data_IF_828094954596
#
_entry.id   IF_828094954596
#
_cell.length_a   1.000
_cell.length_b   1.000
_cell.length_c   1.000
_cell.angle_alpha   90.00
_cell.angle_beta   90.00
_cell.angle_gamma   90.00
#
_symmetry.space_group_name_H-M   'P 1'
#
loop_
_entity.id
_entity.type
_entity.pdbx_description
1 polymer ?
#
# COMPACT_ATOMS: atom_id res chain seq x y z
N UNK A 1 -8.17 22.89 23.13
CA UNK A 1 -8.01 22.98 21.64
C UNK A 1 -8.28 24.31 21.57
N UNK A 2 -7.07 24.81 20.92
CA UNK A 2 -7.33 26.61 20.18
C UNK A 2 -7.11 26.62 19.22
N UNK A 3 -6.58 25.53 17.97
CA UNK A 3 -6.64 25.91 17.02
C UNK A 3 -7.50 25.76 15.61
N UNK A 4 -7.71 27.02 14.78
CA UNK A 4 -8.69 26.43 13.98
C UNK A 4 -8.54 25.76 13.02
N UNK A 5 -7.57 24.82 12.74
CA UNK A 5 -7.14 24.14 11.90
C UNK A 5 -7.34 22.60 11.61
N UNK A 6 -8.35 22.02 12.57
CA UNK A 6 -8.27 21.04 12.88
C UNK A 6 -10.06 21.00 12.48
N UNK A 7 -11.08 20.12 11.91
CA UNK A 7 -11.99 19.40 12.50
C UNK A 7 -12.82 18.32 12.47
N UNK A 8 -13.31 17.65 13.25
CA UNK A 8 -13.86 16.62 13.95
C UNK A 8 -15.51 16.34 12.99
N UNK A 9 -15.67 15.17 12.82
CA UNK A 9 -17.31 14.61 12.88
C UNK A 9 -18.16 14.47 14.07
N UNK A 10 -17.29 14.37 15.85
CA UNK A 10 -18.09 14.68 16.77
C UNK A 10 -16.98 15.06 18.00
N UNK A 11 -17.62 15.80 18.88
CA UNK A 11 -16.51 15.53 19.96
C UNK A 11 -16.02 14.68 20.87
N UNK A 12 -16.27 13.09 20.54
CA UNK A 12 -15.20 12.10 20.82
C UNK A 12 -14.05 11.83 19.85
N UNK A 13 -14.42 12.05 18.80
CA UNK A 13 -12.95 12.38 17.67
C UNK A 13 -12.20 13.60 18.25
N UNK A 14 -13.04 14.74 18.45
CA UNK A 14 -11.89 15.33 18.59
C UNK A 14 -10.83 15.16 20.45
N UNK A 15 -11.92 14.11 21.17
CA UNK A 15 -11.50 14.41 22.87
C UNK A 15 -10.43 12.75 22.81
N UNK A 16 -10.89 12.13 21.32
CA UNK A 16 -9.44 10.89 20.94
C UNK A 16 -8.37 11.55 20.38
N UNK A 17 -8.12 12.67 19.57
CA UNK A 17 -7.13 13.17 19.30
C UNK A 17 -6.75 14.12 20.11
N UNK A 18 -7.10 14.73 21.00
CA UNK A 18 -6.74 15.19 22.01
C UNK A 18 -5.38 14.70 22.88
N UNK A 19 -5.54 13.51 22.58
CA UNK A 19 -4.50 12.52 23.57
C UNK A 19 -3.09 13.26 23.10
N UNK A 20 -3.19 13.81 21.27
CA UNK A 20 -1.45 13.35 20.68
C UNK A 20 -1.71 15.32 20.34
N UNK A 21 -2.65 15.73 19.91
CA UNK A 21 -3.08 16.96 19.49
C UNK A 21 -2.71 18.34 20.53
N UNK A 22 -2.69 18.04 21.93
CA UNK A 22 -2.77 18.90 22.72
C UNK A 22 -1.14 19.24 23.08
N UNK A 23 -0.24 18.80 22.01
CA UNK A 23 1.03 19.00 22.18
C UNK A 23 1.54 19.18 20.33
N UNK A 24 0.75 19.54 19.94
CA UNK A 24 0.66 20.02 18.06
C UNK A 24 0.38 21.42 18.24
N UNK A 25 -0.89 21.75 18.82
CA UNK A 25 -2.15 22.32 18.65
C UNK A 25 -1.54 24.13 18.43
N UNK A 26 -0.21 23.99 19.20
CA UNK A 26 -0.02 25.39 19.95
C UNK A 26 1.39 25.71 18.30
N UNK A 27 1.73 24.56 17.53
CA UNK A 27 2.73 24.46 16.34
C UNK A 27 2.27 24.51 15.22
N UNK A 28 1.19 24.06 15.17
CA UNK A 28 0.45 23.64 13.79
C UNK A 28 0.97 24.39 12.84
N UNK A 29 1.13 26.02 12.85
CA UNK A 29 1.60 27.03 11.90
C UNK A 29 3.05 26.93 11.79
N UNK A 30 3.66 26.56 12.45
CA UNK A 30 4.98 26.45 12.50
C UNK A 30 5.47 25.48 11.55
N UNK A 31 4.78 24.40 12.17
CA UNK A 31 4.83 22.94 11.42
C UNK A 31 4.69 23.03 9.91
N UNK A 32 3.39 23.27 9.81
CA UNK A 32 3.07 23.81 8.23
C UNK A 32 3.89 24.73 7.36
N UNK A 33 3.97 25.69 8.32
CA UNK A 33 5.00 27.00 7.92
C UNK A 33 6.64 26.57 7.18
N UNK A 34 7.12 25.40 8.07
CA UNK A 34 8.49 25.24 8.15
C UNK A 34 8.73 24.64 6.43
N UNK A 35 7.38 24.19 6.01
CA UNK A 35 7.29 22.99 4.55
C UNK A 35 8.17 21.85 4.94
N UNK A 36 8.11 21.45 6.12
CA UNK A 36 8.41 20.01 6.04
C UNK A 36 7.79 19.04 5.72
N UNK A 37 7.93 17.94 5.91
CA UNK A 37 7.29 16.47 5.00
C UNK A 37 5.91 15.86 5.82
N UNK A 38 4.92 15.60 5.83
CA UNK A 38 4.31 14.89 6.60
C UNK A 38 4.54 13.77 7.54
N UNK A 39 5.64 13.17 7.50
CA UNK A 39 6.44 12.37 7.73
C UNK A 39 7.22 13.11 8.94
N UNK A 40 7.51 14.09 9.27
CA UNK A 40 7.96 14.47 10.13
C UNK A 40 6.59 14.63 11.84
N UNK A 41 5.66 15.53 10.82
CA UNK A 41 4.50 15.59 12.07
C UNK A 41 3.78 13.48 12.50
N UNK A 42 4.32 12.35 11.77
CA UNK A 42 3.84 11.28 12.06
C UNK A 42 5.08 11.45 12.86
N UNK A 43 6.27 11.54 12.61
CA UNK A 43 7.25 11.32 13.99
C UNK A 43 7.05 12.01 14.95
N UNK A 44 6.71 13.23 15.21
CA UNK A 44 6.14 13.88 15.93
C UNK A 44 5.12 13.04 17.08
N UNK A 45 3.97 12.52 16.49
CA UNK A 45 2.56 11.94 16.67
C UNK A 45 3.21 10.48 17.26
N UNK A 46 3.57 9.61 16.49
CA UNK A 46 4.41 8.74 17.19
C UNK A 46 4.85 8.47 18.53
N UNK A 47 5.29 9.63 18.84
CA UNK A 47 5.98 10.06 20.47
C UNK A 47 4.74 10.31 21.34
N UNK A 48 4.10 11.64 20.57
CA UNK A 48 3.13 12.26 21.63
C UNK A 48 1.45 11.29 22.02
N UNK A 49 1.22 9.88 20.78
CA UNK A 49 0.44 9.59 21.42
C UNK A 49 0.38 8.87 21.90
N UNK A 50 1.51 8.72 22.62
CA UNK A 50 2.14 7.68 23.90
C UNK A 50 2.20 8.93 24.79
N UNK A 51 2.58 8.32 26.44
CA UNK A 51 2.48 8.91 27.45
C UNK A 51 4.14 9.34 28.18
N UNK A 52 4.96 10.36 28.18
CA UNK A 52 5.81 10.29 28.56
C UNK A 52 6.46 8.76 29.30
N UNK A 53 6.19 8.41 29.97
CA UNK A 53 6.11 7.46 31.00
C UNK A 53 6.48 5.74 29.83
N UNK A 54 5.52 5.70 28.94
CA UNK A 54 5.98 4.95 27.90
C UNK A 54 7.41 4.98 27.21
N UNK A 55 7.85 6.36 27.29
CA UNK A 55 9.57 6.14 26.43
C UNK A 55 10.74 6.08 27.59
N UNK A 56 10.17 6.34 28.79
CA UNK A 56 11.24 5.64 29.99
C UNK A 56 11.24 4.31 30.21
N UNK A 57 10.07 3.26 30.19
CA UNK A 57 9.61 1.98 29.75
C UNK A 57 11.07 1.84 28.74
N UNK A 58 10.51 2.38 27.57
CA UNK A 58 11.42 1.94 26.16
C UNK A 58 12.65 2.42 26.23
N UNK A 59 13.30 3.18 26.64
CA UNK A 59 14.46 3.53 27.09
C UNK A 59 14.97 2.42 27.84
N UNK A 60 14.75 1.96 28.85
CA UNK A 60 14.81 1.10 30.36
C UNK A 60 14.53 -0.20 29.56
N UNK A 61 14.22 -0.17 28.46
CA UNK A 61 13.94 -1.78 27.90
C UNK A 61 13.09 -3.03 28.44
N UNK A 62 12.12 -1.91 28.80
CA UNK A 62 11.24 -2.49 29.97
C UNK A 62 9.62 -2.67 29.09
N UNK A 63 9.12 -4.27 28.76
CA UNK A 63 7.72 -4.41 27.96
C UNK A 63 6.44 -3.15 27.95
N UNK A 64 5.99 -2.87 26.60
CA UNK A 64 5.39 -1.89 26.48
C UNK A 64 4.37 -2.41 25.56
N UNK A 65 3.07 -1.85 25.68
CA UNK A 65 2.34 -1.87 25.28
C UNK A 65 1.69 -0.13 24.27
N UNK A 66 1.21 0.19 23.17
CA UNK A 66 1.73 -0.92 21.70
C UNK A 66 3.49 -1.34 22.14
N UNK A 67 3.56 -2.17 21.01
CA UNK A 67 5.03 -2.32 21.30
C UNK A 67 5.54 -1.90 19.84
N UNK A 68 6.34 -1.18 20.45
CA UNK A 68 7.34 0.07 19.47
C UNK A 68 8.51 -0.63 18.70
N UNK A 69 8.51 -1.89 18.81
CA UNK A 69 10.09 -2.76 18.10
C UNK A 69 8.77 -2.65 17.18
N UNK A 70 8.02 -3.14 16.85
CA UNK A 70 7.09 -3.53 15.89
C UNK A 70 7.53 -2.43 14.27
N UNK A 71 7.68 -1.26 15.05
CA UNK A 71 7.89 0.07 14.37
C UNK A 71 9.31 0.08 13.64
N UNK A 72 10.07 0.31 15.23
CA UNK A 72 11.43 0.44 15.18
C UNK A 72 12.46 -0.52 14.25
N UNK A 73 11.90 -2.03 14.07
CA UNK A 73 13.06 -2.81 13.27
C UNK A 73 12.22 -3.02 11.58
N UNK A 74 11.53 -1.81 11.35
CA UNK A 74 11.13 -1.73 9.87
C UNK A 74 12.60 -0.72 9.44
N UNK A 75 13.06 -1.72 8.05
CA UNK A 75 13.87 -1.10 7.28
C UNK A 75 14.16 0.42 7.07
N UNK A 76 15.12 1.16 7.37
CA UNK A 76 15.51 2.46 7.65
C UNK A 76 16.79 2.72 6.08
N UNK A 77 17.36 1.90 5.91
CA UNK A 77 18.34 1.55 4.91
C UNK A 77 19.62 3.27 5.38
N UNK A 78 19.52 2.70 6.55
CA UNK A 78 20.84 3.45 7.66
C UNK A 78 22.28 3.75 6.73
N UNK A 79 22.59 2.23 6.22
CA UNK A 79 23.80 1.70 5.66
C UNK A 79 23.90 2.75 4.10
N UNK A 80 22.87 2.95 3.98
CA UNK A 80 23.36 3.69 2.28
C UNK A 80 23.12 4.88 2.43
N UNK A 81 22.71 5.61 3.09
CA UNK A 81 22.34 7.15 3.85
C UNK A 81 23.76 7.90 3.54
N UNK A 82 23.39 9.05 2.81
CA UNK A 82 24.69 9.66 2.49
C UNK A 82 25.06 10.70 3.87
N UNK A 83 26.04 11.41 4.28
CA UNK A 83 25.97 12.18 5.59
C UNK A 83 25.25 13.66 4.97
N UNK A 84 24.66 14.05 3.86
CA UNK A 84 23.69 14.99 3.66
C UNK A 84 22.51 14.81 4.23
N UNK A 85 21.80 13.66 3.96
CA UNK A 85 20.70 12.99 4.26
C UNK A 85 20.82 13.18 6.13
N UNK A 86 21.73 12.56 6.73
CA UNK A 86 21.79 12.15 7.86
C UNK A 86 21.55 13.65 8.63
N UNK A 87 22.35 14.65 8.22
CA UNK A 87 22.52 16.15 8.60
C UNK A 87 20.80 16.31 8.74
N UNK A 88 20.32 16.51 7.69
CA UNK A 88 18.63 17.33 7.52
C UNK A 88 18.00 16.53 8.21
N UNK A 89 17.89 15.18 8.59
CA UNK A 89 17.20 14.42 9.70
C UNK A 89 17.54 14.53 10.80
N UNK A 90 18.37 15.12 11.08
CA UNK A 90 18.95 15.29 12.44
C UNK A 90 18.50 16.33 12.99
N UNK A 91 18.89 17.78 12.19
CA UNK A 91 18.16 19.34 12.29
C UNK A 91 17.20 18.88 12.36
N UNK A 92 16.12 18.44 11.57
CA UNK A 92 14.75 17.87 11.87
C UNK A 92 13.99 17.25 13.00
N UNK A 93 14.96 16.54 13.27
CA UNK A 93 14.75 15.70 14.84
C UNK A 93 15.41 16.46 15.96
N UNK A 94 15.72 17.22 15.77
CA UNK A 94 16.07 18.18 16.61
C UNK A 94 15.07 19.26 17.17
N UNK A 95 14.54 19.98 15.66
CA UNK A 95 13.86 20.88 15.62
C UNK A 95 12.49 20.64 16.06
N UNK A 96 12.10 18.62 15.96
CA UNK A 96 10.82 18.09 16.42
C UNK A 96 10.96 17.64 18.05
N UNK A 97 12.06 17.82 18.67
CA UNK A 97 12.45 17.81 20.00
C UNK A 97 12.22 19.22 20.66
N UNK A 98 12.61 19.70 19.95
CA UNK A 98 12.05 21.65 20.44
C UNK A 98 10.96 21.92 20.97
N UNK A 99 9.91 21.09 19.71
CA UNK A 99 8.56 21.53 19.74
C UNK A 99 8.02 19.88 21.36
N UNK A 100 8.61 19.27 21.79
CA UNK A 100 8.31 18.32 22.44
C UNK A 100 8.54 18.96 24.08
N UNK A 101 9.94 19.20 24.00
CA UNK A 101 10.18 20.53 25.23
C UNK A 101 9.37 21.67 25.42
N UNK A 102 8.95 22.52 24.08
CA UNK A 102 7.96 23.64 25.11
C UNK A 102 6.62 22.89 24.56
N UNK A 103 6.26 22.41 23.87
CA UNK A 103 4.66 21.68 23.81
C UNK A 103 4.45 21.56 25.46
N UNK A 104 5.34 21.13 26.63
CA UNK A 104 5.43 20.33 27.82
C UNK A 104 5.17 19.14 27.60
N UNK A 105 5.62 18.07 26.75
CA UNK A 105 5.62 16.88 26.84
C UNK A 105 6.83 16.50 27.32
N UNK A 106 8.35 16.81 27.47
CA UNK A 106 8.95 16.46 28.53
C UNK A 106 8.97 16.93 29.37
N UNK A 107 8.81 16.52 30.49
CA UNK A 107 8.81 17.24 32.09
C UNK A 107 10.09 17.71 32.40
N UNK A 108 9.50 18.98 33.02
CA UNK A 108 10.88 20.14 33.46
C UNK A 108 12.07 19.21 34.27
N UNK A 109 11.90 18.34 34.95
CA UNK A 109 12.93 17.95 35.28
C UNK A 109 13.84 17.40 34.39
N UNK A 110 13.64 16.92 33.31
CA UNK A 110 14.42 15.94 31.90
C UNK A 110 14.96 17.10 31.14
N UNK A 111 14.79 18.68 31.55
CA UNK A 111 14.89 19.36 30.09
C UNK A 111 16.23 20.12 30.39
N UNK A 112 16.56 19.54 31.59
CA UNK A 112 18.27 20.30 31.92
C UNK A 112 18.78 21.60 31.27
N UNK A 113 18.74 22.41 31.75
CA UNK A 113 19.41 24.25 31.56
C UNK A 113 20.72 23.94 30.72
N UNK A 114 21.23 22.93 30.55
CA UNK A 114 22.15 22.56 30.06
C UNK A 114 22.55 22.43 28.56
N UNK A 115 23.29 23.15 27.85
CA UNK A 115 23.06 23.00 26.25
C UNK A 115 23.49 21.55 25.62
N UNK A 116 24.11 20.58 26.29
CA UNK A 116 24.15 18.98 26.33
C UNK A 116 22.90 18.28 26.55
N UNK A 117 23.05 17.82 25.13
CA UNK A 117 21.41 16.64 24.92
C UNK A 117 22.08 15.32 25.67
N UNK A 118 21.67 15.07 26.53
CA UNK A 118 21.30 13.88 27.67
C UNK A 118 20.26 12.99 27.83
N UNK A 119 20.49 12.05 28.69
CA UNK A 119 19.38 11.09 29.52
C UNK A 119 17.95 10.90 28.29
N UNK A 120 16.86 11.56 28.80
CA UNK A 120 15.58 11.39 27.74
C UNK A 120 15.40 11.89 26.54
N UNK A 121 16.23 13.45 27.11
CA UNK A 121 16.26 14.33 25.74
C UNK A 121 17.02 13.77 24.24
N UNK A 122 18.38 13.05 24.44
CA UNK A 122 19.00 12.29 23.75
C UNK A 122 18.63 11.29 23.35
N UNK A 123 17.42 10.18 24.15
CA UNK A 123 16.48 9.22 23.69
C UNK A 123 15.57 9.89 22.62
N UNK A 124 15.11 10.56 22.87
CA UNK A 124 13.83 10.89 22.47
C UNK A 124 14.13 11.29 20.45
N UNK A 125 15.35 11.99 21.03
CA UNK A 125 16.27 12.84 19.59
C UNK A 125 16.32 11.93 18.56
N UNK A 126 16.95 10.38 19.36
CA UNK A 126 17.48 9.42 18.54
C UNK A 126 16.18 8.96 18.01
N UNK A 127 14.96 8.79 19.19
CA UNK A 127 13.48 7.61 18.47
C UNK A 127 13.14 8.95 17.04
N UNK A 128 13.64 10.26 16.98
CA UNK A 128 12.73 11.12 16.35
C UNK A 128 13.65 10.35 14.51
N UNK A 129 14.88 10.99 15.18
CA UNK A 129 16.16 11.15 13.92
C UNK A 129 15.66 9.40 13.32
N UNK A 130 15.36 7.97 14.24
CA UNK A 130 15.25 6.98 13.57
C UNK A 130 13.90 7.21 12.78
N UNK A 131 12.73 7.49 13.19
CA UNK A 131 11.58 7.15 12.56
C UNK A 131 11.54 8.21 11.11
N UNK A 132 12.21 9.34 11.44
CA UNK A 132 12.49 9.61 10.25
C UNK A 132 13.10 9.28 9.32
N UNK A 133 14.21 8.57 9.28
CA UNK A 133 14.73 7.27 8.50
C UNK A 133 13.86 6.26 7.91
N UNK A 134 13.27 5.72 9.17
CA UNK A 134 11.47 4.45 8.87
C UNK A 134 10.97 5.57 8.39
N UNK A 135 10.04 6.24 8.19
CA UNK A 135 9.22 6.18 7.96
C UNK A 135 8.91 6.67 6.11
N UNK A 136 9.69 7.21 5.99
CA UNK A 136 10.07 7.03 4.45
C UNK A 136 9.96 5.95 3.46
N UNK A 137 10.09 4.64 3.90
CA UNK A 137 10.17 3.75 3.31
C UNK A 137 8.80 2.65 3.80
N UNK A 138 8.45 3.06 5.03
CA UNK A 138 7.31 2.35 5.70
C UNK A 138 5.86 2.88 5.99
N UNK A 139 5.83 4.27 5.72
CA UNK A 139 4.58 5.00 5.83
C UNK A 139 4.00 4.76 4.27
N UNK A 140 2.07 4.51 4.92
CA UNK A 140 1.38 4.40 3.48
C UNK A 140 0.72 5.23 3.17
N UNK A 141 0.50 5.97 1.82
CA UNK A 141 -0.83 6.93 1.15
C UNK A 141 -2.04 5.89 1.44
N UNK A 142 -3.13 6.90 2.15
CA UNK A 142 -4.17 6.22 2.31
C UNK A 142 -5.10 7.35 1.97
N UNK A 143 -5.89 6.52 0.80
CA UNK A 143 -6.56 7.77 -0.09
C UNK A 143 -8.19 7.12 0.14
N UNK A 144 -9.19 8.08 -0.41
CA UNK A 144 -10.45 7.90 -1.28
C UNK A 144 -10.65 7.57 -2.07
N UNK A 145 -11.66 6.95 -2.65
CA UNK A 145 -12.31 6.82 -4.28
C UNK A 145 -13.38 7.94 -4.22
N UNK A 146 -13.30 9.06 -5.46
CA UNK A 146 -14.24 9.50 -6.06
C UNK A 146 -14.85 9.32 -6.81
N UNK A 147 -15.98 9.63 -7.21
CA UNK A 147 -16.91 9.08 -8.23
C UNK A 147 -17.57 10.62 -8.16
N UNK A 148 -18.28 10.82 -9.50
CA UNK A 148 -19.07 11.87 -10.00
C UNK A 148 -20.16 11.37 -9.86
N UNK A 149 -21.09 10.45 -9.50
CA UNK A 149 -21.96 10.13 -9.39
C UNK A 149 -22.37 8.80 -8.80
N UNK A 150 -23.68 8.38 -8.07
CA UNK A 150 -23.07 7.44 -7.37
C UNK A 150 -23.05 5.85 -8.32
N UNK A 151 -22.61 4.85 -8.03
CA UNK A 151 -22.21 3.82 -8.92
C UNK A 151 -21.59 4.01 -9.94
N UNK A 152 -21.04 5.12 -10.40
CA UNK A 152 -20.52 5.27 -11.34
C UNK A 152 -19.18 5.32 -11.57
N UNK A 153 -18.68 4.06 -11.45
CA UNK A 153 -17.19 3.09 -11.27
C UNK A 153 -16.38 3.56 -12.44
N UNK A 154 -16.77 3.89 -13.43
CA UNK A 154 -15.83 4.45 -14.78
C UNK A 154 -14.97 5.71 -14.33
N UNK A 155 -15.91 6.64 -14.01
CA UNK A 155 -15.41 8.01 -12.92
C UNK A 155 -14.49 8.01 -12.59
N UNK A 156 -14.15 6.93 -11.73
CA UNK A 156 -13.53 6.66 -10.44
C UNK A 156 -12.44 7.40 -10.27
N UNK A 157 -11.67 8.19 -9.43
CA UNK A 157 -10.72 8.87 -9.43
C UNK A 157 -9.87 8.77 -7.64
N UNK A 158 -8.67 8.48 -7.89
CA UNK A 158 -8.04 7.99 -5.94
C UNK A 158 -7.90 10.00 -6.21
N UNK A 159 -8.11 10.20 -4.39
CA UNK A 159 -7.80 11.20 -3.67
C UNK A 159 -6.90 10.72 -2.49
N UNK A 160 -5.63 11.07 -2.42
CA UNK A 160 -5.16 10.88 -1.41
C UNK A 160 -5.36 12.01 -0.15
N UNK A 161 -5.68 11.63 1.14
CA UNK A 161 -6.03 12.21 1.84
C UNK A 161 -5.30 12.02 3.06
N UNK A 162 -4.51 11.20 3.76
CA UNK A 162 -3.63 10.88 4.91
C UNK A 162 -2.62 10.45 4.27
N UNK A 163 -1.48 10.05 5.30
CA UNK A 163 -0.59 8.80 5.58
C UNK A 163 -0.71 8.47 6.90
N UNK A 164 -0.48 7.04 6.65
CA UNK A 164 -0.53 6.10 8.09
C UNK A 164 0.57 5.47 8.30
N UNK A 165 1.10 4.37 9.15
CA UNK A 165 1.85 3.77 9.61
C UNK A 165 1.20 2.25 10.19
N UNK A 166 1.57 1.37 9.37
CA UNK A 166 1.20 -0.11 8.99
C UNK A 166 2.12 -0.84 9.57
N UNK A 167 2.41 -1.25 10.74
CA UNK A 167 3.91 -2.15 10.98
C UNK A 167 3.86 -3.07 10.17
N UNK A 168 2.83 -4.23 10.57
CA UNK A 168 2.49 -5.55 9.44
C UNK A 168 2.11 -5.50 8.18
N UNK A 169 1.64 -4.25 7.43
CA UNK A 169 1.76 -4.16 6.08
C UNK A 169 2.96 -3.96 5.53
N UNK A 170 3.75 -2.42 6.43
CA UNK A 170 4.88 -2.67 5.24
C UNK A 170 6.42 -3.79 5.99
N UNK A 171 6.04 -4.94 6.04
CA UNK A 171 6.53 -6.53 5.93
C UNK A 171 6.32 -6.81 4.23
N UNK A 172 5.16 -6.48 3.91
CA UNK A 172 5.21 -7.26 2.41
C UNK A 172 5.95 -6.02 1.83
N UNK A 173 6.75 -7.26 0.44
CA UNK A 173 7.20 -6.54 -0.21
C UNK A 173 6.86 -6.08 -1.84
N UNK A 174 6.95 -5.73 -2.44
CA UNK A 174 6.87 -5.21 -3.65
C UNK A 174 6.59 -5.79 -4.71
N UNK A 175 5.50 -6.08 -5.80
CA UNK A 175 5.39 -6.60 -7.02
C UNK A 175 4.46 -5.20 -7.89
N UNK A 176 4.77 -5.51 -9.12
CA UNK A 176 3.69 -4.58 -9.65
C UNK A 176 2.85 -5.31 -10.54
N UNK A 177 2.40 -6.68 -10.47
CA UNK A 177 1.35 -7.33 -9.96
C UNK A 177 0.96 -8.04 -9.11
N UNK A 178 0.52 -7.78 -8.33
CA UNK A 178 0.69 -8.05 -6.47
C UNK A 178 -0.47 -9.03 -6.49
N UNK A 179 -0.36 -10.46 -5.79
CA UNK A 179 -1.58 -11.23 -5.40
C UNK A 179 -3.21 -10.79 -4.65
N UNK A 180 -2.56 -9.64 -3.77
CA UNK A 180 -3.63 -8.70 -3.14
C UNK A 180 -3.69 -7.83 -3.67
N UNK A 181 -5.32 -7.08 -3.66
CA UNK A 181 -5.43 -6.04 -3.47
C UNK A 181 -5.67 -4.69 -1.72
N UNK A 182 -5.47 -3.43 -2.02
CA UNK A 182 -5.40 -2.65 -0.81
C UNK A 182 -6.93 -2.00 -1.07
N UNK A 183 -7.68 -1.60 0.26
CA UNK A 183 -8.32 -0.63 0.19
C UNK A 183 -8.47 -0.21 1.80
N UNK A 184 -9.65 0.92 2.31
CA UNK A 184 -9.50 1.35 3.18
C UNK A 184 -10.52 1.12 3.86
N UNK A 185 -10.65 0.82 5.21
CA UNK A 185 -12.27 1.36 6.07
C UNK A 185 -11.89 2.11 7.05
N UNK A 186 -12.39 3.85 6.84
CA UNK A 186 -11.82 4.77 8.13
C UNK A 186 -10.36 4.68 7.90
N UNK A 187 -9.62 4.69 9.20
CA UNK A 187 -8.13 4.18 9.52
C UNK A 187 -7.95 3.12 9.21
N UNK A 188 -8.47 1.79 9.12
CA UNK A 188 -8.26 0.24 8.83
C UNK A 188 -7.70 0.13 7.35
N UNK A 189 -6.41 -0.22 6.86
CA UNK A 189 -6.21 -1.20 6.16
C UNK A 189 -6.16 -2.29 5.97
N UNK A 190 -7.04 -2.40 4.55
CA UNK A 190 -7.24 -3.92 4.67
C UNK A 190 -6.37 -4.44 2.92
N UNK A 191 -5.99 -5.29 3.54
CA UNK A 191 -5.67 -6.74 2.19
C UNK A 191 -6.53 -7.50 2.02
N UNK A 192 -6.67 -7.97 0.58
CA UNK A 192 -7.59 -8.75 0.17
C UNK A 192 -6.98 -9.75 -1.05
N UNK A 193 -7.13 -10.76 -1.15
CA UNK A 193 -6.25 -11.57 -2.23
C UNK A 193 -7.38 -11.58 -3.23
N UNK A 194 -6.87 -11.62 -4.51
CA UNK A 194 -7.29 -11.09 -6.13
C UNK A 194 -7.31 -12.55 -6.65
N UNK A 195 -7.01 -13.44 -6.19
CA UNK A 195 -6.07 -14.60 -6.79
C UNK A 195 -5.68 -15.43 -6.01
N UNK A 196 -5.64 -17.12 -6.02
CA UNK A 196 -5.27 -18.11 -4.80
C UNK A 196 -4.40 -18.14 -4.86
N UNK A 197 -3.42 -18.01 -3.53
CA UNK A 197 -2.45 -18.21 -3.02
C UNK A 197 -2.05 -19.90 -2.26
N UNK A 198 -0.95 -20.14 -2.57
CA UNK A 198 -0.36 -21.42 -2.14
C UNK A 198 0.30 -21.30 -0.85
N UNK A 199 0.36 -22.54 -0.24
CA UNK A 199 1.24 -22.37 0.79
C UNK A 199 3.01 -21.83 0.12
N UNK A 200 3.85 -20.75 0.25
CA UNK A 200 5.12 -20.95 0.08
C UNK A 200 5.25 -19.74 -0.97
N UNK A 201 4.36 -18.75 -1.23
CA UNK A 201 4.11 -18.18 -2.10
C UNK A 201 4.16 -16.93 -1.05
N UNK A 202 4.94 -15.57 -2.02
CA UNK A 202 5.03 -14.74 -1.83
C UNK A 202 3.71 -13.71 -1.45
N UNK A 203 3.61 -13.40 -0.25
CA UNK A 203 2.54 -12.47 -0.44
C UNK A 203 3.11 -10.73 -0.70
N UNK A 204 2.44 -10.29 -1.98
CA UNK A 204 3.50 -8.96 -2.46
C UNK A 204 2.12 -7.76 -2.38
N UNK A 205 2.84 -6.50 -1.94
CA UNK A 205 2.04 -5.21 -2.01
C UNK A 205 2.40 -4.29 -3.64
N UNK A 206 1.33 -3.61 -4.20
CA UNK A 206 1.95 -2.63 -4.94
C UNK A 206 2.49 -1.12 -3.58
N UNK A 207 3.69 -0.83 -4.00
CA UNK A 207 4.28 0.48 -3.96
C UNK A 207 3.86 1.94 -4.44
N UNK A 208 2.97 1.61 -5.23
CA UNK A 208 2.27 2.94 -6.04
C UNK A 208 2.32 2.90 -7.57
N UNK A 209 3.81 2.16 -8.11
CA UNK A 209 3.88 1.86 -9.46
C UNK A 209 3.12 0.29 -10.03
N UNK A 210 1.99 0.59 -10.43
CA UNK A 210 1.22 -0.84 -10.98
C UNK A 210 1.37 -1.15 -12.65
N UNK A 211 1.82 -2.50 -12.89
CA UNK A 211 1.89 -2.48 -14.49
C UNK A 211 1.13 -1.91 -15.18
N UNK A 212 -0.02 -1.97 -15.29
CA UNK A 212 -1.51 -1.40 -15.79
C UNK A 212 -1.42 -0.06 -15.87
N UNK A 213 -0.52 0.60 -15.16
CA UNK A 213 -0.52 2.41 -15.35
C UNK A 213 0.39 2.58 -15.71
N UNK A 214 2.21 2.00 -15.98
CA UNK A 214 3.24 2.44 -15.92
C UNK A 214 4.25 1.35 -16.65
N UNK A 215 4.80 2.39 -17.50
CA UNK A 215 6.04 1.71 -18.26
C UNK A 215 7.03 1.40 -17.53
N UNK A 216 7.65 0.06 -17.54
CA UNK A 216 8.75 -0.82 -17.00
C UNK A 216 10.13 0.48 -16.76
N UNK A 217 10.18 1.38 -17.21
CA UNK A 217 11.02 2.49 -16.86
C UNK A 217 10.60 3.35 -16.24
N UNK A 218 9.38 3.54 -15.99
CA UNK A 218 8.84 4.61 -15.24
C UNK A 218 8.60 4.07 -13.70
N UNK A 219 8.07 2.36 -13.93
CA UNK A 219 8.21 1.70 -12.60
C UNK A 219 9.21 1.55 -11.85
N UNK A 220 10.55 1.16 -12.50
CA UNK A 220 11.76 1.20 -12.07
C UNK A 220 12.36 1.99 -11.68
N UNK A 221 12.42 3.63 -12.42
CA UNK A 221 12.76 4.87 -11.62
C UNK A 221 11.87 5.07 -10.24
N UNK A 222 10.30 4.70 -10.78
CA UNK A 222 9.74 5.47 -8.95
C UNK A 222 10.66 4.42 -7.95
N UNK A 223 10.54 3.12 -8.58
CA UNK A 223 10.93 2.37 -7.13
C UNK A 223 12.56 2.43 -6.43
N UNK A 224 13.54 2.51 -7.69
CA UNK A 224 14.91 3.23 -7.37
C UNK A 224 14.68 4.25 -6.54
N UNK A 225 14.37 4.91 -6.67
CA UNK A 225 14.18 6.76 -5.66
C UNK A 225 13.85 6.60 -5.01
N UNK A 226 12.54 5.90 -4.51
CA UNK A 226 11.73 5.96 -3.38
C UNK A 226 12.53 4.98 -2.22
N UNK A 227 12.64 3.97 -2.70
CA UNK A 227 13.06 2.53 -2.24
C UNK A 227 13.90 2.01 -2.40
N UNK A 228 15.03 2.64 -3.12
CA UNK A 228 15.91 2.16 -3.24
C UNK A 228 16.48 0.69 -4.07
N UNK A 229 15.94 -0.06 -4.30
CA UNK A 229 15.82 -1.14 -4.83
C UNK A 229 15.66 -1.11 -6.60
N UNK A 230 16.54 -2.22 -6.91
CA UNK A 230 15.65 -2.72 -8.37
C UNK A 230 14.57 -3.85 -8.53
N UNK A 231 13.18 -3.31 -9.22
CA UNK A 231 12.16 -4.67 -9.15
C UNK A 231 12.24 -5.44 -10.25
N UNK A 232 12.04 -7.15 -9.40
CA UNK A 232 12.82 -8.03 -10.79
C UNK A 232 11.24 -9.26 -10.36
N UNK A 233 10.25 -8.55 -9.77
CA UNK A 233 8.83 -9.37 -10.39
C UNK A 233 8.68 -9.77 -11.81
N UNK A 234 7.81 -10.48 -12.19
CA UNK A 234 7.97 -11.02 -13.78
C UNK A 234 7.15 -10.08 -14.02
N UNK A 235 6.66 -9.49 -13.95
CA UNK A 235 6.25 -7.98 -14.69
C UNK A 235 7.56 -7.28 -15.16
N UNK A 236 8.60 -7.18 -14.34
CA UNK A 236 9.51 -5.86 -14.94
C UNK A 236 10.32 -6.84 -15.52
N UNK A 237 10.50 -8.19 -15.04
CA UNK A 237 11.79 -9.52 -16.15
C UNK A 237 10.96 -9.31 -17.08
N UNK A 238 9.87 -9.34 -17.67
CA UNK A 238 9.33 -9.43 -19.31
C UNK A 238 8.60 -8.22 -19.97
N UNK A 239 8.92 -7.24 -19.16
CA UNK A 239 8.36 -5.87 -19.62
C UNK A 239 6.75 -6.35 -20.11
N UNK A 240 6.01 -6.08 -19.17
CA UNK A 240 4.54 -6.66 -19.43
C UNK A 240 4.41 -5.09 -19.74
N UNK A 241 3.42 -4.52 -20.73
CA UNK A 241 2.89 -3.43 -21.40
C UNK A 241 1.69 -2.99 -20.49
N UNK A 242 1.50 -1.68 -20.19
CA UNK A 242 0.34 -1.38 -19.84
C UNK A 242 -1.07 -2.08 -20.58
N UNK A 243 -1.79 -1.38 -19.53
CA UNK A 243 -3.15 -2.23 -19.95
C UNK A 243 -3.83 -1.49 -20.98
N UNK A 244 -3.88 -0.50 -21.90
CA UNK A 244 -4.20 0.03 -22.80
C UNK A 244 -3.47 -0.66 -23.82
N UNK A 245 -2.29 -0.85 -24.31
CA UNK A 245 -1.36 -1.72 -24.86
C UNK A 245 -1.80 -3.46 -24.68
N UNK A 246 -2.37 -4.16 -23.73
CA UNK A 246 -2.92 -5.15 -23.91
C UNK A 246 -3.70 -5.54 -25.07
N UNK A 247 -3.61 -6.93 -25.67
CA UNK A 247 -4.51 -7.52 -26.52
C UNK A 247 -5.63 -7.99 -25.94
N UNK A 248 -6.85 -7.91 -26.27
CA UNK A 248 -7.89 -8.98 -25.28
C UNK A 248 -8.17 -10.55 -26.15
N UNK A 249 -7.83 -10.75 -28.22
CA UNK A 249 -7.49 -11.74 -28.12
C UNK A 249 -6.30 -12.84 -27.89
N UNK A 250 -5.12 -12.10 -27.18
CA UNK A 250 -3.71 -12.94 -26.70
C UNK A 250 -4.44 -13.48 -25.53
N UNK A 251 -4.17 -15.16 -25.15
CA UNK A 251 -4.02 -15.60 -23.91
C UNK A 251 -3.08 -16.36 -24.23
N UNK A 252 -2.38 -16.58 -22.82
CA UNK A 252 -1.51 -17.39 -22.11
C UNK A 252 -1.62 -18.75 -21.31
N UNK A 253 -1.77 -19.41 -21.67
CA UNK A 253 -2.38 -21.00 -21.58
C UNK A 253 -1.39 -21.27 -20.37
N UNK A 254 -1.46 -21.47 -19.14
CA UNK A 254 -0.63 -22.54 -18.09
C UNK A 254 -0.78 -24.27 -19.04
N UNK A 255 0.86 -25.08 -18.73
CA UNK A 255 0.77 -26.06 -18.95
C UNK A 255 0.17 -27.19 -17.55
N UNK A 256 -0.28 -27.92 -18.24
CA UNK A 256 -1.36 -29.02 -17.11
C UNK A 256 -0.40 -29.64 -16.76
N UNK A 257 0.63 -29.76 -16.85
CA UNK A 257 1.76 -30.91 -16.46
C UNK A 257 2.04 -30.16 -15.40
N UNK A 258 1.77 -31.49 -14.06
CA UNK A 258 2.41 -30.87 -12.52
C UNK A 258 3.70 -30.66 -12.87
N UNK A 259 4.28 -29.55 -11.94
CA UNK A 259 5.44 -29.05 -11.70
C UNK A 259 5.84 -28.55 -13.17
N UNK A 260 5.18 -28.00 -14.18
CA UNK A 260 5.52 -27.16 -15.16
C UNK A 260 4.81 -25.90 -15.17
N UNK A 261 5.62 -24.82 -15.18
CA UNK A 261 5.44 -23.45 -14.93
C UNK A 261 5.33 -23.08 -16.28
N UNK A 262 5.55 -23.55 -17.76
CA UNK A 262 5.70 -23.01 -18.97
C UNK A 262 3.87 -22.96 -19.26
N UNK A 263 3.97 -22.29 -20.33
CA UNK A 263 3.07 -21.37 -20.92
C UNK A 263 3.00 -21.57 -22.59
N UNK A 264 1.81 -21.40 -22.82
CA UNK A 264 1.23 -21.27 -24.41
C UNK A 264 0.66 -20.50 -25.00
N UNK A 265 1.09 -19.22 -25.54
CA UNK A 265 0.55 -18.44 -25.83
C UNK A 265 -0.68 -18.52 -27.69
N UNK A 266 -2.07 -17.92 -27.20
CA UNK A 266 -2.49 -18.53 -28.32
C UNK A 266 -4.16 -17.37 -28.42
N UNK A 267 -4.63 -17.50 -29.11
CA UNK A 267 -5.40 -16.61 -29.43
C UNK A 267 -7.18 -16.96 -28.93
N UNK A 268 -8.40 -15.86 -28.54
CA UNK A 268 -9.72 -16.89 -28.02
C UNK A 268 -10.09 -17.55 -29.27
N UNK A 269 -9.77 -17.58 -30.58
CA UNK A 269 -10.81 -18.36 -31.70
C UNK A 269 -8.95 -19.23 -32.28
N UNK A 270 -8.18 -20.38 -31.89
CA UNK A 270 -7.08 -21.00 -31.99
C UNK A 270 -7.20 -21.54 -33.50
N UNK A 271 -6.38 -20.99 -34.44
CA UNK A 271 -6.24 -22.35 -35.23
C UNK A 271 -5.78 -23.29 -35.52
N UNK A 272 -5.33 -23.82 -34.63
CA UNK A 272 -4.64 -25.08 -34.12
C UNK A 272 -5.14 -25.76 -33.21
N UNK A 273 -5.73 -26.77 -32.68
CA UNK A 273 -6.44 -27.19 -31.59
C UNK A 273 -5.63 -28.01 -30.62
N UNK A 274 -4.01 -28.52 -31.02
CA UNK A 274 -3.03 -28.46 -30.51
C UNK A 274 -1.53 -27.41 -30.27
N UNK A 275 -1.18 -27.52 -29.59
CA UNK A 275 0.16 -27.20 -29.37
C UNK A 275 1.24 -28.05 -28.37
N UNK A 276 2.53 -27.63 -28.88
CA UNK A 276 3.23 -28.02 -27.37
C UNK A 276 4.10 -27.15 -26.63
N UNK A 277 4.03 -27.47 -24.86
CA UNK A 277 4.43 -26.32 -24.35
C UNK A 277 6.03 -26.46 -24.31
N UNK A 278 6.38 -25.28 -24.45
CA UNK A 278 7.49 -24.94 -25.03
C UNK A 278 8.94 -25.90 -23.75
N UNK A 279 8.48 -25.61 -22.40
CA UNK A 279 9.00 -26.40 -21.30
C UNK A 279 9.41 -27.36 -21.55
N UNK A 280 8.08 -28.71 -21.36
CA UNK A 280 8.15 -29.82 -21.10
C UNK A 280 7.89 -30.56 -22.08
N UNK A 281 7.23 -30.28 -23.09
CA UNK A 281 6.71 -30.72 -24.05
C UNK A 281 5.66 -31.57 -24.33
N UNK A 282 4.85 -31.15 -23.29
CA UNK A 282 3.40 -32.10 -23.40
C UNK A 282 2.37 -31.29 -24.23
N UNK A 283 1.55 -32.06 -24.56
CA UNK A 283 0.65 -31.79 -25.68
C UNK A 283 -0.70 -30.94 -24.85
N UNK A 284 -0.61 -29.46 -24.62
CA UNK A 284 -1.42 -28.36 -24.54
C UNK A 284 -2.93 -28.58 -25.75
N UNK A 285 -4.05 -28.92 -25.33
CA UNK A 285 -4.99 -28.44 -26.18
C UNK A 285 -5.73 -27.45 -25.81
N UNK A 286 -5.35 -26.22 -27.18
CA UNK A 286 -6.15 -25.25 -27.59
C UNK A 286 -7.03 -24.59 -27.58
N UNK A 287 -7.68 -25.51 -27.95
CA UNK A 287 -9.36 -25.35 -28.58
C UNK A 287 -10.31 -25.69 -26.77
N UNK A 288 -9.94 -26.83 -26.06
CA UNK A 288 -10.41 -26.90 -24.77
C UNK A 288 -10.67 -25.36 -24.13
N UNK A 289 -9.15 -25.19 -23.77
CA UNK A 289 -8.87 -24.24 -22.83
C UNK A 289 -9.33 -22.91 -23.77
N UNK A 290 -9.31 -22.62 -25.01
CA UNK A 290 -9.75 -21.30 -25.45
C UNK A 290 -11.02 -21.58 -25.26
N UNK A 291 -12.12 -22.42 -25.08
CA UNK A 291 -13.69 -22.58 -24.69
C UNK A 291 -13.40 -22.47 -23.67
N UNK A 292 -13.31 -22.91 -22.62
CA UNK A 292 -13.12 -22.93 -21.42
C UNK A 292 -13.39 -20.98 -20.78
N UNK A 293 -11.81 -20.62 -21.47
CA UNK A 293 -11.65 -19.25 -21.05
C UNK A 293 -13.47 -18.29 -21.91
N UNK A 294 -13.43 -18.56 -22.73
CA UNK A 294 -14.59 -17.58 -23.81
C UNK A 294 -16.17 -18.26 -23.08
N UNK A 295 -16.16 -19.41 -22.09
CA UNK A 295 -17.25 -19.87 -21.77
C UNK A 295 -17.29 -18.90 -20.00
N UNK A 296 -16.01 -18.63 -19.88
CA UNK A 296 -16.09 -17.77 -18.35
C UNK A 296 -16.22 -16.06 -18.69
N UNK A 297 -15.64 -15.78 -20.24
CA UNK A 297 -16.34 -14.50 -20.21
C UNK A 297 -17.77 -14.09 -20.15
N UNK A 298 -18.64 -15.09 -20.06
CA UNK A 298 -19.68 -14.71 -20.17
C UNK A 298 -20.10 -14.41 -18.08
N UNK A 299 -19.25 -14.98 -17.14
CA UNK A 299 -19.61 -14.66 -16.03
C UNK A 299 -18.74 -13.43 -16.32
N UNK A 300 -17.90 -12.99 -16.48
CA UNK A 300 -17.23 -11.76 -16.88
C UNK A 300 -18.04 -10.64 -17.47
N UNK A 301 -19.36 -10.92 -18.20
CA UNK A 301 -20.10 -9.57 -18.21
C UNK A 301 -21.01 -9.80 -17.31
N UNK A 302 -21.74 -11.25 -16.58
CA UNK A 302 -22.74 -10.97 -15.55
C UNK A 302 -22.31 -10.40 -14.88
N UNK A 303 -20.78 -10.23 -14.22
CA UNK A 303 -20.64 -9.46 -13.00
C UNK A 303 -20.36 -8.13 -13.06
N UNK A 304 -20.07 -7.49 -14.52
CA UNK A 304 -20.24 -6.29 -14.45
C UNK A 304 -21.99 -5.77 -14.75
N UNK A 305 -22.37 -6.47 -15.43
CA UNK A 305 -24.11 -5.97 -14.92
C UNK A 305 -24.40 -6.05 -13.67
N UNK A 306 -23.97 -6.66 -13.35
CA UNK A 306 -24.17 -7.38 -11.85
C UNK A 306 -23.86 -5.87 -10.51
N UNK A 307 -22.35 -5.59 -11.35
CA UNK A 307 -21.60 -4.61 -10.69
C UNK A 307 -22.80 -3.27 -10.82
N UNK A 308 -22.65 -2.67 -12.14
CA UNK A 308 -23.83 -1.91 -12.59
C UNK A 308 -25.06 -1.64 -12.40
N UNK A 309 -25.90 -2.78 -11.70
CA UNK A 309 -26.82 -2.72 -10.83
C UNK A 309 -27.14 -2.32 -9.24
N UNK A 310 -25.31 -2.25 -9.23
CA UNK A 310 -24.91 -2.36 -7.55
C UNK A 310 -25.26 -3.43 -6.59
N UNK A 311 -25.44 -4.48 -7.32
CA UNK A 311 -25.25 -5.97 -6.68
C UNK A 311 -23.79 -6.43 -6.33
N UNK A 312 -22.88 -5.57 -5.51
CA UNK A 312 -21.55 -5.20 -5.03
C UNK A 312 -21.03 -6.52 -4.77
N UNK A 313 -21.88 -7.45 -4.09
CA UNK A 313 -21.38 -8.29 -3.24
C UNK A 313 -21.90 -9.63 -4.25
N UNK A 314 -22.72 -9.92 -4.93
CA UNK A 314 -23.34 -10.86 -5.89
C UNK A 314 -21.75 -10.64 -7.16
N UNK A 315 -21.67 -9.62 -7.71
CA UNK A 315 -20.64 -8.90 -8.55
C UNK A 315 -19.39 -9.49 -8.15
N UNK A 316 -18.89 -9.45 -6.95
CA UNK A 316 -17.64 -9.90 -6.14
C UNK A 316 -17.36 -11.21 -6.03
N UNK A 317 -18.44 -11.71 -5.97
CA UNK A 317 -18.46 -13.32 -5.95
C UNK A 317 -17.91 -13.94 -7.27
N UNK A 318 -18.88 -13.51 -8.35
CA UNK A 318 -18.50 -14.25 -9.82
C UNK A 318 -16.97 -13.32 -9.83
N UNK A 319 -16.63 -12.72 -9.85
CA UNK A 319 -15.29 -11.84 -10.48
C UNK A 319 -14.30 -12.68 -9.50
N UNK A 320 -14.47 -13.28 -8.01
CA UNK A 320 -13.41 -13.76 -7.14
C UNK A 320 -13.30 -15.02 -8.20
N UNK A 321 -14.56 -15.90 -8.80
CA UNK A 321 -14.92 -17.75 -9.07
C UNK A 321 -13.89 -17.13 -10.45
N UNK A 322 -14.04 -16.34 -11.63
CA UNK A 322 -13.47 -16.09 -12.75
C UNK A 322 -12.02 -15.46 -12.50
N UNK A 323 -11.15 -15.05 -11.40
CA UNK A 323 -10.09 -14.60 -11.15
C UNK A 323 -9.30 -15.73 -10.77
N UNK A 324 -9.86 -16.79 -10.38
CA UNK A 324 -9.34 -18.35 -9.61
C UNK A 324 -9.67 -18.95 -10.47
N UNK A 325 -10.39 -19.04 -11.14
CA UNK A 325 -10.28 -20.04 -12.44
C UNK A 325 -9.09 -19.81 -13.80
N UNK A 326 -9.32 -18.79 -13.75
CA UNK A 326 -8.23 -17.72 -14.52
C UNK A 326 -6.84 -17.56 -13.58
N UNK A 327 -7.09 -17.71 -12.94
CA UNK A 327 -5.29 -17.96 -12.20
C UNK A 327 -5.19 -19.54 -12.75
N UNK A 328 -5.38 -20.42 -12.28
CA UNK A 328 -5.24 -21.72 -12.39
C UNK A 328 -5.15 -22.33 -14.40
N UNK A 329 -6.14 -21.75 -15.03
CA UNK A 329 -6.03 -21.94 -16.91
C UNK A 329 -4.47 -20.76 -17.21
N UNK A 330 -4.66 -19.61 -16.98
CA UNK A 330 -3.96 -18.44 -17.51
C UNK A 330 -2.75 -18.12 -17.34
N UNK A 331 -1.81 -17.60 -17.58
CA UNK A 331 -0.46 -16.92 -17.00
C UNK A 331 -0.79 -15.40 -17.36
N UNK A 332 -0.64 -14.60 -16.54
CA UNK A 332 -0.58 -13.26 -16.35
C UNK A 332 0.48 -12.71 -17.61
N UNK A 333 0.27 -11.93 -18.54
CA UNK A 333 -0.41 -10.71 -18.27
C UNK A 333 -2.09 -10.98 -19.15
N UNK A 334 -2.84 -10.73 -19.02
CA UNK A 334 -4.04 -11.38 -19.33
C UNK A 334 -4.83 -9.58 -18.79
N UNK A 335 -5.70 -9.23 -19.74
CA UNK A 335 -6.24 -7.60 -19.88
C UNK A 335 -7.35 -7.92 -19.03
N UNK A 336 -8.54 -9.08 -18.93
CA UNK A 336 -9.41 -9.55 -18.51
C UNK A 336 -9.49 -9.69 -17.49
N UNK A 337 -8.23 -10.70 -16.97
CA UNK A 337 -7.93 -10.75 -15.54
C UNK A 337 -7.54 -9.21 -15.15
N UNK A 338 -6.95 -8.61 -15.25
CA UNK A 338 -6.37 -7.54 -14.24
C UNK A 338 -7.66 -6.76 -14.29
N UNK A 339 -8.52 -6.16 -15.52
CA UNK A 339 -9.91 -5.76 -15.20
C UNK A 339 -10.61 -6.00 -14.06
N UNK A 340 -10.98 -7.61 -14.28
CA UNK A 340 -11.38 -8.32 -13.13
C UNK A 340 -10.82 -7.94 -11.64
N UNK A 341 -9.59 -8.30 -11.75
CA UNK A 341 -8.94 -7.93 -10.14
C UNK A 341 -9.19 -6.71 -9.61
N UNK A 342 -9.38 -5.18 -10.74
CA UNK A 342 -9.88 -3.46 -10.21
C UNK A 342 -11.15 -3.79 -10.21
N UNK A 343 -11.97 -4.40 -10.87
CA UNK A 343 -13.37 -4.64 -10.21
C UNK A 343 -13.82 -5.01 -9.14
N UNK A 344 -13.11 -6.28 -8.36
CA UNK A 344 -12.74 -6.96 -7.25
C UNK A 344 -13.02 -5.70 -6.17
N UNK A 345 -11.52 -4.93 -6.72
CA UNK A 345 -10.81 -3.79 -5.30
C UNK A 345 -12.20 -3.02 -5.26
N UNK A 346 -13.06 -2.70 -6.65
CA UNK A 346 -14.12 -1.83 -6.14
C UNK A 346 -15.51 -2.09 -5.72
N UNK A 347 -15.49 -3.11 -6.10
CA UNK A 347 -16.97 -3.60 -5.35
C UNK A 347 -16.21 -3.75 -3.72
N UNK A 348 -15.52 -4.03 -3.29
CA UNK A 348 -15.28 -4.45 -1.91
C UNK A 348 -14.81 -2.87 -1.22
N UNK A 349 -14.26 -2.10 -1.96
CA UNK A 349 -14.17 -0.77 -1.28
C UNK A 349 -15.45 0.05 -1.33
N UNK A 350 -16.23 -0.28 -2.39
CA UNK A 350 -16.93 0.98 -2.49
C UNK A 350 -18.04 1.28 -1.01
N UNK A 351 -18.36 0.29 -0.51
CA UNK A 351 -19.25 0.64 0.92
C UNK A 351 -18.44 1.28 1.94
N UNK A 352 -16.99 1.18 1.80
CA UNK A 352 -16.16 1.89 3.00
C UNK A 352 -15.56 3.04 2.74
N UNK A 353 -15.36 3.61 1.46
CA UNK A 353 -14.31 4.04 0.77
C UNK A 353 -14.74 5.13 -0.24
N UNK A 354 -15.48 5.58 -0.54
CA UNK A 354 -16.45 6.13 -1.67
C UNK A 354 -16.16 7.59 -0.88
N UNK A 355 -16.04 8.69 -1.96
CA UNK A 355 -16.37 10.16 -1.84
C UNK A 355 -17.69 10.87 -3.40
N UNK A 356 -19.04 10.88 -3.08
CA UNK A 356 -19.34 11.37 -4.75
C UNK A 356 -19.19 12.84 -4.52
N UNK A 357 -18.89 13.49 -5.65
CA UNK A 357 -18.79 14.63 -5.43
C UNK A 357 -20.25 15.43 -6.17
N UNK A 358 -20.54 16.51 -5.02
CA UNK A 358 -22.03 16.82 -5.07
C UNK A 358 -22.07 18.25 -6.18
#
# INVERSE_FOLDING_TARGET
MECAGLAFCSPECRDSAHIYHRYECRYMDLMIGSGMSILCHIALRTITQQKYGYWQRVRDKQPVSPDYTRLSNLVAHADKRQAKDFVSRTLMALFLLRILEHSKYIPPSDRDDDDNLSGMRLFLGCVLLHLLQCLQFNAHEIYETMYKADMDFESSKINYTAVGVYPSVALFNHDCCPPITRYFRGKELILRAVRPLAPGDAVSENYGPVFTMRTLAERQRSLASRYWFTCECIACQEDWPKLTALDTDIIHLRCKMKECDGFVTTSAEPRKSKAKCPKCKASVNLTEAALLVKSYQTDYERALAAMGEGQLVDAAQVFSAYSDIMHIVCRPPIKTVSLTQEALRSCWAYPYNKHVLK
#
